data_IF_822375615209
#
_entry.id   IF_822375615209
#
_cell.length_a   1.000
_cell.length_b   1.000
_cell.length_c   1.000
_cell.angle_alpha   90.00
_cell.angle_beta   90.00
_cell.angle_gamma   90.00
#
_symmetry.space_group_name_H-M   'P 1'
#
loop_
_entity.id
_entity.type
_entity.pdbx_description
1 polymer ?
#
# COMPACT_ATOMS: atom_id res chain seq x y z
N UNK A 1 15.87 -12.59 38.22
CA UNK A 1 14.73 -12.83 37.08
C UNK A 1 14.19 -11.08 36.03
N UNK A 2 15.40 -10.94 35.47
CA UNK A 2 14.77 -9.95 34.61
C UNK A 2 12.93 -9.98 34.48
N UNK A 3 12.24 -8.78 35.02
CA UNK A 3 10.47 -8.66 34.87
C UNK A 3 10.56 -8.94 33.06
N UNK A 4 9.78 -10.01 32.67
CA UNK A 4 8.83 -10.49 31.44
C UNK A 4 7.66 -9.86 31.74
N UNK A 5 7.67 -8.89 31.95
CA UNK A 5 6.32 -7.87 31.59
C UNK A 5 6.09 -7.87 30.16
N UNK A 6 5.21 -8.19 29.51
CA UNK A 6 4.99 -7.83 27.68
C UNK A 6 4.86 -6.29 28.42
N UNK A 7 5.43 -5.77 27.26
CA UNK A 7 5.90 -4.03 27.20
C UNK A 7 4.85 -3.43 26.66
N UNK A 8 3.77 -4.29 26.24
CA UNK A 8 2.59 -3.77 25.67
C UNK A 8 1.96 -2.99 24.64
N UNK A 9 1.19 -2.59 24.39
CA UNK A 9 1.25 -1.08 23.05
C UNK A 9 1.15 -0.03 23.20
N UNK A 10 2.48 0.02 22.38
CA UNK A 10 2.93 1.63 22.38
C UNK A 10 2.43 2.98 22.09
N UNK A 11 2.37 3.74 23.24
CA UNK A 11 1.81 5.00 23.20
C UNK A 11 1.70 5.98 21.72
N UNK A 12 2.57 5.98 21.06
CA UNK A 12 3.62 6.74 19.88
C UNK A 12 3.64 6.07 19.08
N UNK A 13 3.54 6.65 17.65
CA UNK A 13 4.07 6.34 16.26
C UNK A 13 5.25 6.91 16.03
N UNK A 14 6.22 6.39 15.70
CA UNK A 14 7.43 7.05 15.23
C UNK A 14 7.34 7.61 13.96
N UNK A 15 8.08 8.70 13.54
CA UNK A 15 7.97 9.57 12.18
C UNK A 15 9.35 9.58 11.61
N UNK A 16 9.60 9.45 10.18
CA UNK A 16 10.41 9.60 9.69
C UNK A 16 10.23 10.95 8.68
N UNK A 17 11.37 11.40 8.41
CA UNK A 17 11.79 13.06 7.55
C UNK A 17 12.72 12.60 7.28
N UNK A 18 12.46 12.31 5.51
CA UNK A 18 13.43 12.19 4.32
C UNK A 18 13.01 12.40 3.17
N UNK A 19 14.14 12.99 2.57
CA UNK A 19 14.55 13.40 1.32
C UNK A 19 15.60 12.95 0.35
N UNK A 20 15.25 12.15 -0.99
CA UNK A 20 15.89 11.62 -1.83
C UNK A 20 15.60 11.38 -3.10
N UNK A 21 16.92 10.44 -4.06
CA UNK A 21 15.86 9.63 -4.69
C UNK A 21 14.81 8.73 -4.26
N UNK A 22 14.36 7.70 -5.15
CA UNK A 22 13.41 7.01 -4.43
C UNK A 22 14.42 5.45 -3.77
N UNK A 23 15.41 5.25 -4.06
CA UNK A 23 16.36 4.30 -3.64
C UNK A 23 16.88 5.02 -2.43
N UNK A 24 17.04 6.13 -2.12
CA UNK A 24 17.78 6.68 -1.16
C UNK A 24 16.63 7.17 -0.03
N UNK A 25 15.54 7.39 -0.28
CA UNK A 25 14.37 7.40 0.35
C UNK A 25 13.71 5.63 1.31
N UNK A 26 13.83 4.87 0.44
CA UNK A 26 14.02 3.55 0.96
C UNK A 26 14.41 3.42 1.55
N UNK A 27 16.60 3.11 2.03
CA UNK A 27 17.49 3.30 2.22
C UNK A 27 17.63 3.59 3.72
N UNK A 28 16.89 5.05 4.00
CA UNK A 28 16.74 5.56 4.83
C UNK A 28 15.64 5.16 5.37
N UNK A 29 14.78 4.55 5.10
CA UNK A 29 13.26 3.99 5.61
C UNK A 29 14.20 2.93 6.55
N UNK A 30 14.49 1.86 5.44
CA UNK A 30 15.02 0.85 6.13
C UNK A 30 15.81 0.63 7.02
N UNK A 31 17.27 1.89 6.90
CA UNK A 31 17.80 1.96 8.02
C UNK A 31 17.75 2.47 9.61
N UNK A 32 16.63 3.44 9.09
CA UNK A 32 15.75 3.93 10.41
C UNK A 32 14.76 2.97 11.45
N UNK A 33 14.41 2.24 10.38
CA UNK A 33 13.20 1.30 11.07
C UNK A 33 14.24 -0.44 11.18
N UNK A 34 14.82 -0.70 10.93
CA UNK A 34 15.62 -1.90 10.66
C UNK A 34 15.08 -3.16 11.70
N UNK A 35 15.13 -2.54 12.90
CA UNK A 35 14.64 -3.13 14.39
C UNK A 35 13.33 -3.54 14.67
N UNK A 36 12.35 -3.00 13.57
CA UNK A 36 11.01 -2.98 13.87
C UNK A 36 10.68 -3.62 12.32
N UNK A 37 11.48 -3.51 10.98
CA UNK A 37 11.24 -4.37 10.03
C UNK A 37 12.31 -5.98 10.19
N UNK A 38 13.27 -6.03 10.84
CA UNK A 38 13.43 -7.44 11.38
C UNK A 38 12.47 -7.85 12.31
N UNK A 39 11.94 -7.33 13.51
CA UNK A 39 10.91 -7.81 14.39
C UNK A 39 9.79 -8.68 13.28
N UNK A 40 9.32 -7.43 12.81
CA UNK A 40 8.22 -8.09 11.97
C UNK A 40 8.33 -9.01 11.04
N UNK A 41 9.26 -8.96 10.02
CA UNK A 41 10.09 -10.34 9.35
C UNK A 41 9.65 -11.71 10.32
N UNK A 42 10.78 -11.55 11.74
CA UNK A 42 11.08 -12.62 12.00
C UNK A 42 9.68 -13.29 12.84
N UNK A 43 8.42 -12.19 13.20
CA UNK A 43 7.35 -12.60 14.11
C UNK A 43 6.27 -12.44 13.16
N UNK A 44 6.16 -12.84 11.98
CA UNK A 44 5.11 -12.58 11.50
C UNK A 44 4.72 -14.31 10.79
N UNK A 45 3.49 -14.21 11.38
CA UNK A 45 2.87 -15.90 11.00
C UNK A 45 2.30 -15.21 9.22
N UNK A 46 1.59 -14.79 8.71
CA UNK A 46 1.33 -15.10 7.48
C UNK A 46 2.80 -15.11 6.42
N UNK A 47 3.71 -14.42 6.54
CA UNK A 47 5.05 -14.75 5.96
C UNK A 47 5.31 -16.18 5.89
N UNK A 48 5.49 -16.87 7.52
CA UNK A 48 6.10 -18.03 8.08
C UNK A 48 4.83 -19.23 7.22
N UNK A 49 4.24 -18.98 7.38
CA UNK A 49 2.95 -20.04 7.41
C UNK A 49 2.14 -20.53 5.51
N UNK A 50 2.33 -19.23 5.39
CA UNK A 50 1.53 -18.92 3.91
C UNK A 50 2.05 -18.69 2.96
N UNK A 51 3.20 -17.58 2.85
CA UNK A 51 3.72 -16.77 1.47
C UNK A 51 5.18 -17.29 1.39
N UNK A 52 6.06 -17.69 2.81
CA UNK A 52 6.99 -18.72 2.02
C UNK A 52 6.73 -19.76 1.45
N UNK A 53 5.86 -21.16 1.95
CA UNK A 53 5.40 -22.16 1.77
C UNK A 53 5.11 -21.67 0.26
N UNK A 54 4.12 -21.05 0.02
CA UNK A 54 3.67 -20.59 -1.16
C UNK A 54 4.51 -20.64 -2.84
N UNK A 55 5.80 -19.55 -1.80
CA UNK A 55 7.22 -19.43 -3.17
C UNK A 55 7.98 -20.35 -3.00
N UNK A 56 7.61 -21.33 -2.48
CA UNK A 56 8.93 -22.53 -2.43
C UNK A 56 8.18 -23.72 -3.04
N UNK A 57 6.77 -23.48 -3.47
CA UNK A 57 6.39 -24.14 -5.17
C UNK A 57 6.55 -24.13 -6.26
N UNK A 58 6.56 -24.93 -7.56
CA UNK A 58 6.88 -24.41 -8.70
C UNK A 58 5.93 -23.14 -8.91
N UNK A 59 5.10 -23.25 -8.77
CA UNK A 59 3.56 -22.05 -8.90
C UNK A 59 3.54 -20.79 -8.52
N UNK A 60 4.13 -21.19 -7.07
CA UNK A 60 4.56 -19.82 -6.27
C UNK A 60 5.82 -18.93 -6.69
N UNK A 61 6.39 -19.48 -7.12
CA UNK A 61 7.71 -19.24 -7.69
C UNK A 61 7.52 -18.25 -9.10
N UNK A 62 6.72 -19.12 -10.16
CA UNK A 62 6.24 -18.36 -11.17
C UNK A 62 5.72 -17.57 -10.96
N UNK A 63 4.41 -17.39 -9.71
CA UNK A 63 3.75 -16.18 -9.78
C UNK A 63 4.66 -15.15 -9.02
N UNK A 64 5.36 -15.46 -8.05
CA UNK A 64 6.35 -14.38 -8.35
C UNK A 64 7.17 -13.48 -9.17
N UNK A 65 7.83 -14.49 -9.85
CA UNK A 65 8.70 -13.91 -10.93
C UNK A 65 7.88 -13.34 -11.99
N UNK A 66 6.53 -13.95 -12.63
CA UNK A 66 6.07 -12.96 -13.44
C UNK A 66 5.39 -11.82 -12.66
N UNK A 67 5.04 -11.54 -11.70
CA UNK A 67 4.47 -10.23 -11.05
C UNK A 67 5.82 -9.66 -10.52
N UNK A 68 7.42 -9.74 -10.48
CA UNK A 68 8.54 -8.97 -10.75
C UNK A 68 8.91 -8.12 -11.57
N UNK A 69 8.46 -9.14 -12.32
CA UNK A 69 8.59 -8.87 -14.15
C UNK A 69 7.55 -7.83 -14.33
N UNK A 70 6.82 -7.77 -14.63
CA UNK A 70 5.65 -6.55 -14.67
C UNK A 70 5.84 -5.20 -14.15
N UNK A 71 6.16 -5.78 -12.76
CA UNK A 71 6.61 -4.11 -11.75
C UNK A 71 7.74 -3.77 -12.07
N UNK A 72 8.51 -4.56 -12.79
CA UNK A 72 9.96 -3.82 -13.26
C UNK A 72 10.08 -3.39 -14.36
N UNK A 73 9.10 -3.68 -15.03
CA UNK A 73 8.99 -3.00 -16.33
C UNK A 73 7.99 -1.74 -16.35
N UNK A 74 7.10 -1.82 -15.61
CA UNK A 74 5.56 -0.54 -15.39
C UNK A 74 6.27 0.47 -13.96
N UNK A 75 6.86 -0.26 -12.82
CA UNK A 75 6.92 0.62 -11.33
C UNK A 75 8.44 0.27 -11.25
N UNK A 76 9.43 0.97 -12.25
CA UNK A 76 11.14 0.25 -11.87
C UNK A 76 11.51 1.38 -10.66
N UNK A 77 11.12 2.43 -10.61
CA UNK A 77 11.56 3.06 -9.82
C UNK A 77 10.76 2.80 -8.18
N UNK A 78 9.41 2.27 -8.11
CA UNK A 78 9.31 1.78 -6.79
C UNK A 78 9.96 0.03 -6.25
N UNK A 79 10.63 -0.44 -7.53
CA UNK A 79 10.69 -1.42 -6.97
C UNK A 79 12.24 -1.20 -6.60
N UNK A 80 13.09 -0.17 -6.70
CA UNK A 80 14.30 0.66 -6.26
C UNK A 80 14.26 1.05 -4.73
N UNK A 81 12.68 1.47 -4.70
CA UNK A 81 12.48 1.87 -3.04
C UNK A 81 12.51 0.66 -2.38
N UNK A 82 11.80 -0.18 -3.01
CA UNK A 82 11.90 -1.21 -1.69
C UNK A 82 13.20 -2.09 -1.49
N UNK A 83 13.74 -2.13 -2.91
CA UNK A 83 15.66 -2.56 -2.64
C UNK A 83 15.99 -2.18 -1.75
N UNK A 84 16.08 -0.39 -1.85
CA UNK A 84 16.24 0.48 -0.64
C UNK A 84 16.15 0.38 0.77
N UNK A 85 14.71 0.29 0.84
CA UNK A 85 13.89 -0.74 2.06
C UNK A 85 15.37 -1.72 2.28
N UNK A 86 15.31 -2.85 1.60
CA UNK A 86 15.46 -4.41 2.13
C UNK A 86 17.26 -3.90 2.73
N UNK A 87 18.00 -3.01 2.11
CA UNK A 87 19.66 -3.07 1.96
C UNK A 87 19.85 -2.33 3.12
N UNK A 88 18.97 -0.90 3.38
CA UNK A 88 18.94 -0.07 4.76
C UNK A 88 18.47 -0.86 5.97
N UNK A 89 17.56 -1.90 5.86
CA UNK A 89 17.12 -2.90 7.05
C UNK A 89 18.07 -3.92 6.54
N UNK A 90 19.03 -4.63 6.16
CA UNK A 90 19.48 -5.36 5.85
C UNK A 90 18.88 -6.88 6.07
N UNK A 91 18.03 -6.70 5.08
CA UNK A 91 17.14 -8.22 5.09
C UNK A 91 16.84 -8.29 3.35
N UNK A 92 16.38 -9.78 3.34
CA UNK A 92 16.46 -10.36 2.02
C UNK A 92 15.42 -9.77 1.21
N UNK A 93 15.26 -8.92 -0.07
CA UNK A 93 14.44 -8.63 -0.54
C UNK A 93 13.06 -9.18 -1.02
N UNK A 94 13.13 -10.35 -1.67
CA UNK A 94 12.26 -11.81 -1.80
C UNK A 94 11.34 -11.16 -0.59
N UNK A 95 11.83 -11.22 0.44
CA UNK A 95 10.74 -11.36 2.18
C UNK A 95 9.36 -10.10 1.82
N UNK A 96 10.36 -9.09 1.74
CA UNK A 96 9.66 -7.89 1.46
C UNK A 96 8.61 -7.99 0.63
N UNK A 97 9.21 -8.38 -0.94
CA UNK A 97 8.37 -8.32 -2.20
C UNK A 97 7.34 -9.28 -1.72
N UNK A 98 7.52 -10.66 -0.91
CA UNK A 98 6.29 -11.73 -1.01
C UNK A 98 5.46 -10.74 -0.30
N UNK A 99 5.66 -9.70 0.68
CA UNK A 99 4.05 -9.04 1.32
C UNK A 99 3.75 -8.38 0.30
N UNK A 100 4.12 -7.68 -0.86
CA UNK A 100 3.45 -6.99 -1.82
C UNK A 100 2.98 -7.92 -2.26
N UNK A 101 2.96 -8.95 -2.34
CA UNK A 101 2.38 -10.17 -3.75
C UNK A 101 0.88 -10.38 -2.96
N UNK A 102 1.02 -10.46 -1.24
CA UNK A 102 0.05 -10.63 -0.46
C UNK A 102 -1.20 -11.82 -0.91
N UNK A 103 -2.43 -11.56 -0.83
CA UNK A 103 -3.65 -12.66 -1.57
C UNK A 103 -3.39 -13.00 -3.03
N UNK A 104 -2.35 -12.16 -3.80
CA UNK A 104 -1.78 -13.04 -4.81
C UNK A 104 -1.06 -14.53 -4.49
N UNK A 105 -0.24 -14.38 -3.44
CA UNK A 105 0.35 -16.11 -3.31
C UNK A 105 -1.00 -17.10 -2.83
N UNK A 106 -2.28 -16.65 -2.45
CA UNK A 106 -3.61 -17.22 -1.81
C UNK A 106 -4.00 -18.40 -2.95
N UNK A 107 -3.56 -17.19 -4.59
CA UNK A 107 -4.60 -18.88 -5.51
C UNK A 107 -3.30 -19.98 -5.97
N UNK A 108 -1.91 -19.95 -5.49
CA UNK A 108 -1.21 -20.78 -5.53
C UNK A 108 -0.93 -22.17 -4.38
N UNK A 109 -1.88 -21.74 -3.14
CA UNK A 109 -2.14 -22.67 -2.04
C UNK A 109 -3.46 -23.00 -1.80
N UNK A 110 -3.89 -24.22 -1.70
CA UNK A 110 -5.01 -24.73 -1.61
C UNK A 110 -6.27 -24.35 -0.33
N UNK A 111 -5.70 -23.63 0.65
CA UNK A 111 -5.89 -23.18 1.91
C UNK A 111 -5.24 -22.39 2.50
N UNK A 112 -5.07 -20.97 2.62
CA UNK A 112 -4.45 -20.51 3.79
C UNK A 112 -4.68 -20.57 4.88
N UNK A 113 -3.32 -20.62 5.64
CA UNK A 113 -3.43 -20.94 7.74
C UNK A 113 -3.85 -19.64 8.18
N UNK A 114 -3.55 -18.93 7.70
CA UNK A 114 -3.73 -17.21 8.09
C UNK A 114 -4.95 -16.36 7.81
N UNK A 115 -6.19 -16.25 8.42
CA UNK A 115 -6.92 -15.50 7.71
C UNK A 115 -6.55 -13.82 7.79
N UNK A 116 -6.69 -13.58 6.59
CA UNK A 116 -6.48 -11.74 6.43
C UNK A 116 -7.05 -11.24 7.33
N UNK A 117 -6.50 -9.98 7.72
CA UNK A 117 -7.25 -8.72 8.49
C UNK A 117 -8.36 -8.27 7.76
N UNK A 118 -9.66 -8.25 8.36
CA UNK A 118 -10.72 -7.99 7.74
C UNK A 118 -11.63 -7.05 8.58
N UNK A 119 -11.49 -6.14 8.49
CA UNK A 119 -11.60 -4.96 9.82
C UNK A 119 -11.87 -3.51 9.39
N UNK A 120 -10.74 -2.86 8.58
CA UNK A 120 -10.62 -1.39 8.40
C UNK A 120 -12.00 -0.71 7.72
N UNK A 121 -12.56 0.27 8.70
CA UNK A 121 -13.72 1.37 8.46
C UNK A 121 -13.38 2.24 8.14
N UNK A 122 -13.99 3.23 6.80
CA UNK A 122 -13.50 4.37 6.42
C UNK A 122 -15.05 5.13 6.71
N UNK A 123 -15.38 6.73 7.21
CA UNK A 123 -16.43 7.05 6.89
C UNK A 123 -15.67 8.03 6.55
N UNK A 124 -16.47 8.61 5.60
CA UNK A 124 -16.62 10.46 4.81
C UNK A 124 -17.30 11.45 4.98
N UNK A 125 -17.42 12.49 5.63
CA UNK A 125 -18.88 13.30 6.51
C UNK A 125 -18.19 14.38 5.02
N UNK A 126 -19.24 14.46 4.35
CA UNK A 126 -19.49 16.18 3.30
C UNK A 126 -20.31 16.90 3.55
N UNK A 127 -20.62 17.52 4.92
CA UNK A 127 -21.37 17.86 5.08
C UNK A 127 -21.11 19.67 5.48
N UNK A 128 -22.04 20.66 5.13
CA UNK A 128 -21.24 22.25 5.25
C UNK A 128 -21.11 22.97 6.54
N UNK A 129 -19.23 22.83 7.05
CA UNK A 129 -18.34 23.08 7.86
C UNK A 129 -17.86 22.08 8.35
N UNK A 130 -18.43 20.74 7.70
CA UNK A 130 -18.04 19.40 8.16
C UNK A 130 -17.25 18.40 7.39
N UNK A 131 -15.62 18.75 6.72
CA UNK A 131 -15.72 17.60 5.70
C UNK A 131 -14.03 16.71 6.43
N UNK A 132 -14.59 15.53 6.80
CA UNK A 132 -13.72 14.80 7.67
C UNK A 132 -14.12 13.33 7.12
N UNK A 133 -12.54 12.86 6.81
CA UNK A 133 -12.33 10.75 6.41
C UNK A 133 -11.69 10.43 7.68
N UNK A 134 -12.74 9.84 8.39
CA UNK A 134 -12.28 9.05 9.19
C UNK A 134 -12.25 7.59 9.15
N UNK A 135 -11.08 6.82 9.23
CA UNK A 135 -10.30 5.70 9.24
C UNK A 135 -10.43 5.04 10.43
N UNK A 136 -10.47 3.73 10.48
CA UNK A 136 -10.00 2.46 11.32
C UNK A 136 -9.04 1.93 10.58
N UNK A 137 -7.64 1.57 10.99
CA UNK A 137 -6.89 0.41 10.53
C UNK A 137 -6.85 -0.77 11.09
N UNK A 138 -7.37 -1.81 10.80
CA UNK A 138 -7.47 -2.96 11.58
C UNK A 138 -6.15 -4.22 10.63
N UNK A 139 -5.57 -4.80 11.40
CA UNK A 139 -4.68 -5.67 10.59
C UNK A 139 -4.68 -6.40 11.69
N UNK A 140 -3.38 -7.68 11.04
CA UNK A 140 -3.16 -8.74 12.05
C UNK A 140 -2.26 -8.66 13.20
N UNK A 141 -2.96 -9.08 14.81
CA UNK A 141 -1.74 -9.36 16.07
C UNK A 141 -0.26 -8.71 15.56
N UNK A 142 0.12 -9.49 14.78
CA UNK A 142 2.30 -9.59 14.32
C UNK A 142 1.90 -8.01 13.68
N UNK A 143 1.48 -6.75 13.05
CA UNK A 143 1.56 -5.69 12.58
C UNK A 143 1.46 -4.87 13.63
N UNK A 144 0.73 -5.15 14.86
CA UNK A 144 0.65 -3.95 16.44
C UNK A 144 2.26 -3.54 17.10
N UNK A 145 2.38 -2.85 16.91
CA UNK A 145 3.65 -1.87 16.68
C UNK A 145 4.93 -1.86 15.53
N UNK A 146 4.63 -2.34 14.81
CA UNK A 146 5.43 -2.50 13.83
C UNK A 146 4.52 -1.45 12.41
N UNK A 147 4.22 -0.14 12.59
CA UNK A 147 3.61 0.79 12.10
C UNK A 147 4.83 2.31 12.74
N UNK A 148 5.17 2.91 11.54
CA UNK A 148 5.48 4.07 11.51
C UNK A 148 4.97 5.29 10.74
N UNK A 149 4.80 6.22 10.32
CA UNK A 149 5.18 7.18 9.61
C UNK A 149 6.14 7.54 8.70
N UNK A 150 6.07 8.26 7.29
CA UNK A 150 6.92 8.30 6.17
C UNK A 150 6.53 9.19 5.92
N UNK A 151 7.46 10.92 6.11
CA UNK A 151 6.90 11.96 5.15
C UNK A 151 8.11 12.05 4.52
N UNK A 152 7.93 11.91 3.28
CA UNK A 152 9.20 11.86 2.18
C UNK A 152 8.79 13.05 1.21
N UNK A 153 10.37 13.64 0.28
CA UNK A 153 9.97 14.50 -0.65
C UNK A 153 11.08 13.79 -1.24
N UNK A 154 10.39 13.06 -2.09
CA UNK A 154 11.15 12.39 -4.06
C UNK A 154 11.84 12.92 -4.27
N UNK A 155 12.86 12.96 -5.34
CA UNK A 155 13.00 13.48 -6.49
C UNK A 155 14.19 12.45 -7.20
N UNK A 156 13.18 12.46 -8.19
CA UNK A 156 14.22 11.05 -9.13
C UNK A 156 15.51 11.70 -9.83
N UNK A 157 15.94 11.33 -9.94
CA UNK A 157 17.42 11.51 -10.78
C UNK A 157 17.54 11.28 -12.35
N UNK A 158 15.84 10.52 -12.95
CA UNK A 158 15.35 10.31 -14.20
C UNK A 158 14.28 9.87 -13.80
N UNK A 159 13.40 10.28 -14.58
CA UNK A 159 11.84 9.76 -14.80
C UNK A 159 11.33 8.86 -15.11
N UNK A 160 11.24 8.16 -14.47
CA UNK A 160 11.22 6.41 -14.72
C UNK A 160 9.76 5.75 -13.90
N UNK A 161 9.11 4.89 -14.74
CA UNK A 161 7.86 4.56 -14.85
C UNK A 161 7.09 4.91 -15.29
N UNK A 162 5.64 4.47 -15.02
CA UNK A 162 4.30 4.62 -15.73
C UNK A 162 4.07 5.87 -16.07
N UNK A 163 4.13 6.85 -14.93
CA UNK A 163 3.69 7.92 -14.19
C UNK A 163 4.76 9.28 -14.44
N UNK A 164 5.65 8.58 -14.48
CA UNK A 164 6.85 9.87 -14.52
C UNK A 164 7.38 11.06 -13.81
N UNK A 165 6.62 10.92 -12.32
CA UNK A 165 6.61 12.18 -11.64
C UNK A 165 8.02 12.94 -11.67
N UNK A 166 7.92 14.23 -11.74
CA UNK A 166 9.11 15.06 -11.62
C UNK A 166 9.18 15.30 -10.03
N UNK A 167 8.48 14.84 -9.16
CA UNK A 167 8.53 15.04 -7.75
C UNK A 167 7.31 14.56 -6.92
N UNK A 168 7.63 13.69 -5.61
CA UNK A 168 6.43 12.94 -5.19
C UNK A 168 6.72 13.78 -3.70
N UNK A 169 6.07 14.59 -2.86
CA UNK A 169 5.74 14.80 -1.70
C UNK A 169 4.74 14.11 -0.87
N UNK A 170 5.14 13.26 0.53
CA UNK A 170 3.99 13.17 0.81
C UNK A 170 3.93 12.93 2.57
N UNK A 171 3.23 12.18 2.98
CA UNK A 171 2.85 11.71 4.16
C UNK A 171 2.08 10.41 3.83
N UNK A 172 2.78 9.18 5.06
CA UNK A 172 2.07 8.03 5.21
C UNK A 172 2.36 7.04 5.76
N UNK A 173 0.92 6.56 6.41
CA UNK A 173 1.36 5.57 7.73
C UNK A 173 1.81 4.62 6.98
N UNK A 174 2.59 3.54 7.40
CA UNK A 174 3.37 2.32 6.87
C UNK A 174 3.35 1.39 7.94
N UNK A 175 3.07 -0.29 7.33
CA UNK A 175 3.62 -1.13 7.92
C UNK A 175 4.90 -1.18 7.94
N UNK A 176 5.69 -2.08 8.73
CA UNK A 176 6.95 -1.83 8.64
C UNK A 176 7.93 -3.05 7.46
N UNK A 177 8.46 -2.70 6.58
CA UNK A 177 9.47 -3.08 5.46
C UNK A 177 8.11 -2.89 4.06
N UNK A 178 7.16 -2.48 4.03
CA UNK A 178 6.42 -1.76 3.24
C UNK A 178 6.12 -0.57 2.73
N UNK A 179 6.11 -0.78 0.64
CA UNK A 179 6.07 0.74 0.07
C UNK A 179 5.21 1.33 1.13
N UNK A 180 4.76 2.99 1.06
CA UNK A 180 4.47 3.98 1.13
C UNK A 180 3.00 4.12 0.64
N UNK A 181 2.17 3.95 1.12
CA UNK A 181 0.62 4.45 0.61
C UNK A 181 -0.22 3.06 0.64
N UNK A 182 0.05 2.23 1.49
CA UNK A 182 -1.21 1.38 1.28
C UNK A 182 -1.77 1.37 3.12
N UNK A 183 -2.09 2.54 3.71
CA UNK A 183 -3.17 2.55 4.65
C UNK A 183 -3.59 4.07 4.22
N UNK A 184 -3.58 5.14 5.42
CA UNK A 184 -3.66 6.54 5.23
C UNK A 184 -2.73 7.11 5.07
N UNK A 185 -3.07 8.36 4.10
CA UNK A 185 -1.93 8.90 3.07
C UNK A 185 -2.32 10.32 2.86
N UNK A 186 -1.61 11.60 2.63
CA UNK A 186 -1.44 12.54 1.93
C UNK A 186 -0.34 13.17 1.17
N UNK A 187 -0.79 13.90 0.55
CA UNK A 187 0.38 14.40 -0.54
C UNK A 187 0.02 16.10 -0.91
N UNK A 188 1.36 16.59 -1.42
CA UNK A 188 1.63 18.03 -1.62
C UNK A 188 0.51 18.79 -2.16
N UNK A 189 -0.68 17.99 -3.09
CA UNK A 189 -1.19 18.09 -4.10
C UNK A 189 -2.17 18.30 -3.41
N UNK A 190 -2.74 18.01 -2.11
CA UNK A 190 -3.93 18.33 -1.76
C UNK A 190 -4.72 16.60 -1.30
N UNK A 191 -3.96 16.07 -2.02
CA UNK A 191 -4.52 14.58 -1.98
C UNK A 191 -4.69 13.82 -0.94
N UNK A 192 -5.93 13.16 -0.56
CA UNK A 192 -6.18 12.40 1.13
C UNK A 192 -6.65 11.36 0.67
N UNK A 193 -6.22 10.33 1.05
CA UNK A 193 -6.72 8.74 0.91
C UNK A 193 -6.79 7.95 2.27
N UNK A 194 -7.61 7.41 2.21
CA UNK A 194 -7.69 5.84 3.16
C UNK A 194 -7.46 4.71 2.43
N UNK A 195 -7.33 3.65 2.97
CA UNK A 195 -7.33 1.82 1.95
C UNK A 195 -8.13 1.36 3.07
N UNK A 196 -9.11 0.50 2.39
CA UNK A 196 -9.82 -0.55 2.89
C UNK A 196 -9.28 -1.96 2.13
N UNK A 197 -8.87 -2.89 2.67
CA UNK A 197 -8.35 -4.16 1.85
C UNK A 197 -9.17 -4.66 1.51
N UNK A 198 -9.80 -5.21 0.32
CA UNK A 198 -10.92 -5.98 -0.61
C UNK A 198 -10.25 -7.52 -0.63
N UNK A 199 -10.91 -8.47 -0.42
CA UNK A 199 -10.75 -9.92 -0.39
C UNK A 199 -11.31 -10.14 -1.93
N UNK A 200 -10.78 -9.89 -3.50
CA UNK A 200 -11.18 -10.09 -4.26
C UNK A 200 -11.41 -12.07 -4.63
N UNK A 201 -12.30 -12.68 -5.56
CA UNK A 201 -12.40 -13.99 -5.78
C UNK A 201 -11.08 -14.70 -6.19
N UNK A 202 -11.08 -14.25 -7.36
CA UNK A 202 -10.03 -14.31 -8.42
C UNK A 202 -8.86 -13.08 -7.98
N UNK A 203 -7.52 -13.64 -8.00
CA UNK A 203 -6.30 -12.84 -8.04
C UNK A 203 -5.82 -13.18 -9.47
N UNK A 204 -4.80 -12.18 -9.78
CA UNK A 204 -3.79 -12.42 -10.92
C UNK A 204 -2.64 -12.03 -10.54
N UNK A 205 -1.76 -13.34 -10.75
CA UNK A 205 -0.40 -13.13 -10.02
C UNK A 205 -0.28 -12.70 -12.16
N UNK A 206 1.07 -12.04 -12.30
CA UNK A 206 1.68 -11.35 -12.93
C UNK A 206 1.29 -9.97 -13.52
N UNK A 207 0.70 -9.35 -12.84
CA UNK A 207 -0.36 -8.45 -12.33
C UNK A 207 0.26 -7.26 -11.35
N UNK A 208 -0.01 -6.05 -11.61
CA UNK A 208 0.70 -4.95 -10.38
C UNK A 208 -0.34 -5.04 -9.04
N UNK A 209 0.29 -5.63 -8.46
CA UNK A 209 0.09 -5.18 -6.73
C UNK A 209 -0.80 -4.39 -6.32
N UNK A 210 -1.85 -4.05 -5.52
CA UNK A 210 -2.08 -3.20 -5.13
C UNK A 210 -1.66 -1.93 -4.37
N UNK A 211 -0.36 -2.65 -3.93
CA UNK A 211 0.59 -2.19 -2.88
C UNK A 211 0.98 -0.77 -4.22
N UNK A 212 1.66 -1.38 -5.26
CA UNK A 212 2.53 -0.40 -6.28
C UNK A 212 1.89 0.66 -6.69
N UNK A 213 0.04 0.27 -6.87
CA UNK A 213 -0.52 0.92 -7.74
C UNK A 213 -0.80 1.99 -6.24
N UNK A 214 -1.44 1.83 -5.03
CA UNK A 214 -1.51 2.93 -4.02
C UNK A 214 -0.21 3.93 -3.84
N UNK A 215 0.90 3.28 -4.25
CA UNK A 215 2.23 3.89 -4.02
C UNK A 215 2.48 4.85 -4.62
N UNK A 216 1.54 4.66 -6.04
CA UNK A 216 1.59 6.11 -7.35
C UNK A 216 0.88 6.52 -7.04
N UNK A 217 -0.40 6.46 -6.26
CA UNK A 217 -1.58 7.75 -5.59
C UNK A 217 -0.63 8.37 -5.13
N UNK A 218 0.43 8.36 -4.42
CA UNK A 218 1.00 9.51 -3.48
C UNK A 218 1.33 10.65 -5.19
N UNK A 219 1.89 10.17 -5.85
CA UNK A 219 2.34 11.26 -6.74
C UNK A 219 0.87 11.94 -7.37
N UNK A 220 -0.31 11.28 -7.70
CA UNK A 220 -1.63 11.86 -7.77
C UNK A 220 -1.73 13.18 -7.55
N UNK A 221 -2.15 14.29 -8.63
CA UNK A 221 -2.08 15.67 -9.05
C UNK A 221 -4.13 16.19 -8.41
N UNK A 222 -4.39 15.19 -9.29
CA UNK A 222 -6.13 15.48 -8.93
C UNK A 222 -6.70 14.00 -9.28
N UNK A 223 -8.32 13.99 -9.14
CA UNK A 223 -8.81 12.92 -9.68
C UNK A 223 -8.55 12.06 -10.55
N UNK A 224 -8.66 13.14 -11.88
CA UNK A 224 -8.25 12.07 -13.23
C UNK A 224 -7.38 11.62 -13.18
N UNK A 225 -6.16 12.04 -12.74
CA UNK A 225 -5.22 11.12 -12.48
C UNK A 225 -4.81 10.15 -11.70
N UNK A 226 -5.61 10.17 -10.71
CA UNK A 226 -5.59 8.89 -9.54
C UNK A 226 -6.71 7.77 -10.27
N UNK A 227 -7.50 8.00 -10.94
CA UNK A 227 -8.42 7.04 -11.80
C UNK A 227 -7.39 6.68 -12.77
N UNK A 228 -6.42 7.16 -13.31
CA UNK A 228 -5.93 6.52 -14.23
C UNK A 228 -4.99 5.83 -13.67
N UNK A 229 -4.00 6.12 -12.82
CA UNK A 229 -3.32 5.39 -11.92
C UNK A 229 -4.27 3.91 -11.02
N UNK A 230 -5.45 4.15 -11.06
CA UNK A 230 -5.70 3.09 -10.44
C UNK A 230 -6.08 2.09 -11.60
N UNK A 231 -6.73 2.51 -12.66
CA UNK A 231 -7.28 1.87 -13.85
C UNK A 231 -5.41 0.90 -14.74
N UNK A 232 -4.74 1.40 -14.18
CA UNK A 232 -3.12 0.89 -14.80
C UNK A 232 -2.89 0.33 -15.70
N UNK A 233 -4.13 0.67 -16.86
CA UNK A 233 -3.65 0.70 -18.18
C UNK A 233 -2.48 0.11 -19.04
N UNK A 234 -2.44 -0.95 -19.65
CA UNK A 234 -2.13 -1.61 -20.16
C UNK A 234 -1.14 -3.22 -18.71
N UNK A 235 -1.59 -3.32 -17.55
CA UNK A 235 -1.50 -4.15 -16.87
C UNK A 235 -2.45 -4.29 -15.97
N UNK A 236 -3.19 -3.83 -15.26
CA UNK A 236 -4.61 -3.41 -14.29
C UNK A 236 -3.77 -4.13 -13.00
N UNK A 237 -4.52 -4.15 -11.78
CA UNK A 237 -4.56 -4.65 -10.57
C UNK A 237 -4.21 -6.08 -10.55
N UNK A 238 -3.36 -6.94 -9.73
CA UNK A 238 -3.22 -8.48 -9.17
C UNK A 238 -4.30 -8.81 -8.15
N UNK A 239 -4.56 -7.66 -6.99
CA UNK A 239 -5.37 -7.68 -6.10
C UNK A 239 -6.43 -6.86 -6.00
N UNK A 240 -7.39 -6.62 -5.09
CA UNK A 240 -8.32 -5.53 -4.85
C UNK A 240 -8.15 -4.63 -3.70
N UNK A 241 -8.38 -3.38 -3.70
CA UNK A 241 -8.46 -2.64 -2.69
C UNK A 241 -9.67 -1.44 -2.68
N UNK A 242 -10.19 -0.86 -2.00
CA UNK A 242 -11.17 0.45 -1.88
C UNK A 242 -10.16 1.58 -1.14
N UNK A 243 -10.91 2.57 -2.28
CA UNK A 243 -9.77 4.02 -1.54
C UNK A 243 -10.90 4.69 -1.08
N UNK A 244 -10.67 5.51 -0.11
CA UNK A 244 -11.71 6.08 0.37
C UNK A 244 -10.99 7.70 -0.34
N UNK A 245 -11.22 8.81 -0.64
CA UNK A 245 -10.64 9.66 -1.05
C UNK A 245 -10.88 11.15 -1.18
N UNK A 246 -10.26 12.45 -0.87
CA UNK A 246 -10.79 13.81 -1.34
C UNK A 246 -9.78 14.73 -1.90
N UNK A 247 -9.55 15.57 -2.48
CA UNK A 247 -8.83 16.75 -3.17
C UNK A 247 -9.22 18.01 -2.37
N UNK A 248 -8.16 18.33 -1.67
CA UNK A 248 -8.38 19.60 -0.73
C UNK A 248 -8.31 20.96 -2.34
N UNK A 249 -7.39 20.76 -2.87
CA UNK A 249 -7.32 21.34 -4.23
C UNK A 249 -8.24 21.07 -5.83
N UNK A 250 -9.48 21.73 -5.41
CA UNK A 250 -10.18 21.13 -6.75
C UNK A 250 -11.18 22.44 -6.95
N UNK A 251 -11.52 22.59 -8.29
CA UNK A 251 -13.07 23.63 -8.50
C UNK A 251 -14.13 23.13 -8.47
N UNK A 252 -14.55 24.43 -7.90
CA UNK A 252 -16.09 23.94 -7.50
C UNK A 252 -16.07 23.16 -6.01
N UNK A 253 -16.97 22.43 -5.59
CA UNK A 253 -17.48 22.14 -4.31
C UNK A 253 -16.51 20.97 -3.92
N UNK A 254 -15.76 20.98 -2.26
CA UNK A 254 -14.94 19.91 -2.36
C UNK A 254 -15.97 18.33 -2.15
N UNK A 255 -15.78 17.15 -2.97
CA UNK A 255 -15.86 16.02 -3.28
C UNK A 255 -15.61 15.20 -2.72
N UNK A 256 -16.02 13.87 -2.27
CA UNK A 256 -15.54 12.43 -1.38
C UNK A 256 -15.69 11.50 -2.44
N UNK A 257 -14.89 10.47 -2.67
CA UNK A 257 -15.02 9.43 -3.35
C UNK A 257 -14.59 8.31 -2.66
N UNK A 258 -15.07 7.07 -3.06
CA UNK A 258 -14.82 5.78 -2.72
C UNK A 258 -14.63 5.29 -4.16
N UNK A 259 -13.38 4.28 -4.44
CA UNK A 259 -13.53 3.45 -5.48
C UNK A 259 -12.77 2.21 -5.34
N UNK A 260 -13.83 0.98 -5.56
CA UNK A 260 -13.19 -0.34 -5.12
C UNK A 260 -12.65 -0.53 -6.36
N UNK A 261 -11.20 -0.94 -6.18
CA UNK A 261 -10.37 -1.27 -7.47
C UNK A 261 -10.30 -2.84 -7.55
N UNK A 262 -10.59 -3.54 -8.52
CA UNK A 262 -10.15 -5.03 -8.47
C UNK A 262 -9.48 -5.55 -9.74
N UNK A 263 -8.80 -6.60 -9.94
CA UNK A 263 -8.33 -7.61 -11.01
C UNK A 263 -9.45 -7.49 -11.91
N UNK A 264 -8.94 -7.70 -13.42
CA UNK A 264 -9.81 -8.25 -14.81
C UNK A 264 -9.28 -8.49 -15.89
N UNK A 265 -10.01 -9.28 -16.25
CA UNK A 265 -9.38 -10.20 -17.79
C UNK A 265 -8.54 -9.14 -18.59
N UNK A 266 -9.10 -7.70 -18.94
CA UNK A 266 -8.57 -7.11 -19.41
C UNK A 266 -7.31 -6.53 -19.07
N UNK A 267 -6.62 -5.33 -20.07
CA UNK A 267 -5.01 -4.96 -19.60
C UNK A 267 -5.83 -3.71 -18.88
N UNK A 268 -6.41 -3.93 -18.03
CA UNK A 268 -6.59 -2.90 -16.97
C UNK A 268 -7.33 -3.18 -15.53
N UNK A 269 -7.38 -2.35 -14.86
CA UNK A 269 -8.10 -2.72 -13.48
C UNK A 269 -9.89 -2.29 -13.62
N UNK A 270 -10.22 -3.02 -13.06
CA UNK A 270 -11.45 -2.95 -13.26
C UNK A 270 -12.24 -1.61 -11.63
N UNK A 271 -12.74 -0.70 -12.49
CA UNK A 271 -13.37 0.65 -10.80
C UNK A 271 -14.50 0.60 -10.80
N UNK A 272 -14.67 0.87 -9.37
CA UNK A 272 -16.31 0.59 -8.93
C UNK A 272 -16.22 2.34 -8.74
N UNK A 273 -16.41 3.52 -8.98
CA UNK A 273 -16.48 4.66 -8.18
C UNK A 273 -17.61 5.20 -8.18
N UNK A 274 -17.97 5.48 -6.38
CA UNK A 274 -19.17 6.35 -5.65
C UNK A 274 -18.44 7.34 -5.65
N UNK A 275 -19.06 8.47 -5.85
CA UNK A 275 -18.96 9.95 -5.34
C UNK A 275 -20.06 10.52 -4.38
N UNK A 276 -19.74 11.76 -3.65
CA UNK A 276 -20.65 12.06 -2.36
C UNK A 276 -20.25 13.39 -2.40
N UNK A 277 -21.07 14.29 -2.90
CA UNK A 277 -21.54 15.72 -3.14
C UNK A 277 -21.56 16.35 -2.17
N UNK A 278 -21.78 17.88 -1.29
CA UNK A 278 -22.06 17.79 -0.34
C UNK A 278 -23.46 17.93 -0.06
N UNK A 279 -23.88 17.54 1.55
CA UNK A 279 -24.75 16.86 1.96
C UNK A 279 -24.64 15.44 1.96
N UNK A 280 -23.92 15.41 1.68
CA UNK A 280 -24.02 13.35 1.45
C UNK A 280 -22.50 12.77 2.40
N UNK A 281 -22.58 11.29 2.32
CA UNK A 281 -21.84 10.67 3.25
C UNK A 281 -21.12 9.16 2.45
N UNK A 282 -19.77 8.88 2.93
CA UNK A 282 -19.62 7.80 2.25
C UNK A 282 -19.38 6.84 3.83
N UNK A 283 -20.16 5.01 3.60
CA UNK A 283 -19.22 4.25 4.64
C UNK A 283 -18.82 3.05 4.11
N UNK A 284 -17.16 2.65 4.02
CA UNK A 284 -16.87 1.38 3.68
C UNK A 284 -16.46 0.68 4.73
N UNK A 285 -16.44 -0.98 4.59
CA UNK A 285 -15.69 -1.46 4.99
C UNK A 285 -14.79 -2.39 4.38
N UNK A 286 -14.50 -3.67 4.52
CA UNK A 286 -13.71 -5.03 3.90
C UNK A 286 -15.20 -5.96 2.97
N UNK A 287 -16.10 -5.77 2.96
CA UNK A 287 -16.92 -6.64 2.73
C UNK A 287 -17.59 -6.29 1.31
#
# INVERSE_FOLDING_TARGET
MPVTESIGRRQDIPILYTRGTHYEVGFNIGRTFSGLIHSFINGNTALEEDLLPAYNTPEGKKAYEDTLASVKKNFPQYVRELEGIAEGANVPFFKLFLFHMDDIMSNVIEEPKVQQAVGCSSICVNQKGQEILGHTEDALSDTLNHIYFVSAHIIPEKLEGKWQFKEERFTSLCYAGHLPGYTMSYNHHGFIFTINTLSVKHTKPGKTPRMFITRALLGAENFVQAQDILRDRGCGAGNGCSINMTFLKQEGDRMFHNAEMAPSDKDESQLNIFTASPGECIMHTNK
#
